data_IF_615188329928
#
_entry.id   IF_615188329928
#
_cell.length_a   1.000
_cell.length_b   1.000
_cell.length_c   1.000
_cell.angle_alpha   90.00
_cell.angle_beta   90.00
_cell.angle_gamma   90.00
#
_symmetry.space_group_name_H-M   'P 1'
#
loop_
_entity.id
_entity.type
_entity.pdbx_description
1 polymer ?
#
# COMPACT_ATOMS: atom_id res chain seq x y z
N UNK A 1 -26.82 19.34 39.03
CA UNK A 1 -26.49 20.00 38.36
C UNK A 1 -24.57 19.25 38.38
N UNK A 2 -24.56 18.11 38.42
CA UNK A 2 -23.14 17.19 38.34
C UNK A 2 -23.36 16.01 37.66
N UNK A 3 -24.44 15.87 36.33
CA UNK A 3 -24.24 14.67 36.00
C UNK A 3 -24.06 15.18 34.23
N UNK A 4 -23.87 16.71 34.33
CA UNK A 4 -23.85 16.70 32.42
C UNK A 4 -23.07 17.37 32.22
N UNK A 5 -21.75 17.76 33.04
CA UNK A 5 -20.22 17.77 33.23
C UNK A 5 -19.10 16.42 32.73
N UNK A 6 -19.63 15.67 32.83
CA UNK A 6 -18.87 14.27 32.37
C UNK A 6 -19.20 13.85 31.22
N UNK A 7 -20.01 14.04 30.12
CA UNK A 7 -20.52 13.73 28.76
C UNK A 7 -19.86 14.45 28.06
N UNK A 8 -19.11 15.48 28.45
CA UNK A 8 -18.11 16.38 27.05
C UNK A 8 -16.88 16.36 27.30
N UNK A 9 -16.32 15.45 28.35
CA UNK A 9 -14.81 15.07 28.43
C UNK A 9 -14.68 14.03 27.76
N UNK A 10 -15.62 12.78 27.50
CA UNK A 10 -15.30 11.50 26.94
C UNK A 10 -15.51 12.06 25.03
N UNK A 11 -16.27 13.00 25.07
CA UNK A 11 -16.73 12.80 23.49
C UNK A 11 -15.32 13.26 22.83
N UNK A 12 -14.38 14.84 23.74
CA UNK A 12 -13.46 15.40 23.08
C UNK A 12 -12.22 14.09 22.79
N UNK A 13 -12.06 13.17 23.95
CA UNK A 13 -11.08 11.80 23.82
C UNK A 13 -11.16 11.08 22.20
N UNK A 14 -12.80 10.88 22.02
CA UNK A 14 -13.04 10.21 21.02
C UNK A 14 -12.59 10.47 19.87
N UNK A 15 -12.86 11.86 19.64
CA UNK A 15 -12.17 12.90 18.39
C UNK A 15 -10.80 12.82 17.99
N UNK A 16 -10.24 12.37 19.10
CA UNK A 16 -8.29 12.71 18.88
C UNK A 16 -8.09 11.25 18.13
N UNK A 17 -9.08 10.42 18.10
CA UNK A 17 -8.40 8.93 17.10
C UNK A 17 -8.87 8.42 15.97
N UNK A 18 -9.76 9.45 15.90
CA UNK A 18 -10.49 9.67 14.11
C UNK A 18 -9.71 10.35 12.90
N UNK A 19 -8.43 10.92 13.92
CA UNK A 19 -7.41 11.33 12.47
C UNK A 19 -6.98 10.05 11.98
N UNK A 20 -7.62 9.52 10.97
CA UNK A 20 -7.14 8.39 9.80
C UNK A 20 -5.79 9.13 9.10
N UNK A 21 -5.05 9.19 9.45
CA UNK A 21 -3.71 9.95 8.70
C UNK A 21 -3.85 10.11 7.60
N UNK A 22 -4.29 11.49 6.82
CA UNK A 22 -4.35 11.78 5.68
C UNK A 22 -3.00 12.03 5.79
N UNK A 23 -2.95 10.82 4.02
CA UNK A 23 -1.86 10.63 3.98
C UNK A 23 -0.77 11.85 3.07
N UNK A 24 0.40 12.29 4.32
CA UNK A 24 1.01 13.03 3.56
C UNK A 24 0.87 13.45 1.98
N UNK A 25 0.71 14.62 1.54
CA UNK A 25 1.43 14.96 -0.02
C UNK A 25 2.37 14.22 -0.51
N UNK A 26 2.42 13.41 -1.44
CA UNK A 26 3.92 13.02 -2.12
C UNK A 26 4.53 14.17 -2.33
N UNK A 27 5.59 14.78 -2.15
CA UNK A 27 6.36 15.72 -2.52
C UNK A 27 7.57 15.56 -2.55
N UNK A 28 8.26 16.36 -3.46
CA UNK A 28 9.79 16.48 -3.76
C UNK A 28 10.38 17.15 -2.38
N UNK A 29 10.80 16.64 -1.72
CA UNK A 29 12.14 17.02 -0.88
C UNK A 29 12.51 18.61 -1.07
N UNK A 30 13.06 19.29 0.48
CA UNK A 30 14.29 20.78 -0.42
C UNK A 30 14.94 20.91 -1.59
N UNK A 31 15.56 19.58 -1.91
CA UNK A 31 16.35 19.85 -3.32
C UNK A 31 16.18 19.05 -4.51
N UNK A 32 14.87 18.72 -4.37
CA UNK A 32 13.90 18.70 -5.77
C UNK A 32 14.32 16.86 -5.88
N UNK A 33 14.42 16.24 -5.26
CA UNK A 33 14.48 14.47 -5.23
C UNK A 33 13.08 14.21 -4.52
N UNK A 34 12.70 13.09 -5.41
CA UNK A 34 11.68 12.36 -4.66
C UNK A 34 12.11 10.84 -4.93
N UNK A 35 12.23 10.20 -3.85
CA UNK A 35 13.05 8.74 -4.51
C UNK A 35 11.78 7.47 -4.31
N UNK A 36 11.56 6.75 -5.23
CA UNK A 36 10.71 5.75 -5.12
C UNK A 36 11.70 3.94 -5.02
N UNK A 37 11.22 3.20 -3.62
CA UNK A 37 11.56 1.68 -4.49
C UNK A 37 11.06 1.05 -4.65
N UNK A 38 10.78 0.46 -5.68
CA UNK A 38 9.92 -0.85 -6.64
C UNK A 38 10.49 -2.18 -5.87
N UNK A 39 9.09 -3.02 -5.83
CA UNK A 39 9.55 -4.17 -5.56
C UNK A 39 8.54 -5.01 -6.34
N UNK A 40 8.65 -6.09 -6.88
CA UNK A 40 7.51 -7.58 -7.81
C UNK A 40 7.89 -8.62 -7.30
N UNK A 41 6.84 -9.64 -7.68
CA UNK A 41 7.20 -10.72 -7.48
C UNK A 41 7.52 -11.27 -5.61
N UNK A 42 7.13 -11.00 -5.03
CA UNK A 42 7.61 -11.36 -3.70
C UNK A 42 7.20 -12.60 -3.42
N UNK A 43 5.96 -13.29 -4.52
CA UNK A 43 5.55 -14.75 -4.10
C UNK A 43 5.39 -15.06 -2.80
N UNK A 44 4.92 -14.38 -1.50
CA UNK A 44 5.51 -14.28 -0.31
C UNK A 44 4.65 -15.99 -0.08
N UNK A 45 4.34 -16.87 1.11
CA UNK A 45 4.09 -17.75 1.56
C UNK A 45 4.05 -17.76 2.57
N UNK A 46 2.74 -17.59 2.90
CA UNK A 46 3.24 -17.61 5.33
C UNK A 46 3.14 -18.90 5.61
N UNK A 47 4.07 -18.96 6.74
CA UNK A 47 4.81 -19.99 7.14
C UNK A 47 5.56 -20.83 6.31
N UNK A 48 5.91 -20.18 5.60
CA UNK A 48 7.18 -21.26 4.09
C UNK A 48 8.82 -19.80 4.63
N UNK A 49 9.50 -20.51 5.27
CA UNK A 49 10.58 -20.14 5.55
C UNK A 49 11.57 -19.70 4.00
N UNK A 50 11.35 -20.48 2.90
CA UNK A 50 11.92 -19.99 1.54
C UNK A 50 11.58 -18.51 1.23
N UNK A 51 10.22 -17.82 1.61
CA UNK A 51 9.90 -17.07 1.60
C UNK A 51 10.31 -15.75 2.14
N UNK A 52 10.24 -15.91 3.79
CA UNK A 52 11.03 -15.00 4.21
C UNK A 52 12.30 -14.52 3.85
N UNK A 53 13.08 -15.12 3.03
CA UNK A 53 13.83 -14.11 2.43
C UNK A 53 13.18 -12.60 1.81
N UNK A 54 12.15 -12.98 1.00
CA UNK A 54 11.66 -12.29 0.44
C UNK A 54 11.39 -10.67 1.21
N UNK A 55 11.21 -10.91 2.77
CA UNK A 55 10.92 -10.24 3.52
C UNK A 55 11.63 -9.59 4.36
N UNK A 56 13.07 -9.99 4.25
CA UNK A 56 14.57 -9.75 4.58
C UNK A 56 14.92 -8.54 3.81
N UNK A 57 14.70 -8.98 2.38
CA UNK A 57 15.19 -8.03 1.17
C UNK A 57 14.36 -6.34 1.49
N UNK A 58 13.18 -6.88 1.23
CA UNK A 58 12.41 -5.87 1.56
C UNK A 58 13.17 -4.82 2.27
N UNK A 59 12.96 -5.42 3.73
CA UNK A 59 13.60 -4.71 4.96
C UNK A 59 14.79 -4.11 4.71
N UNK A 60 16.17 -4.52 4.15
CA UNK A 60 17.17 -4.39 4.10
C UNK A 60 17.12 -2.90 3.25
N UNK A 61 16.53 -3.16 1.51
CA UNK A 61 16.55 -2.27 0.96
C UNK A 61 16.27 -0.89 1.31
N UNK A 62 14.49 -1.08 2.38
CA UNK A 62 14.05 0.41 2.16
C UNK A 62 14.81 0.96 3.67
N UNK A 63 15.25 -0.02 4.49
CA UNK A 63 16.75 0.79 5.25
C UNK A 63 17.67 1.25 5.03
N UNK A 64 18.31 0.80 3.66
CA UNK A 64 19.49 1.58 3.34
C UNK A 64 18.92 2.65 2.30
N UNK A 65 17.98 2.37 1.70
CA UNK A 65 17.45 3.69 0.54
C UNK A 65 16.35 4.54 0.77
N UNK A 66 16.06 4.61 2.44
CA UNK A 66 15.06 5.54 3.32
C UNK A 66 14.43 6.22 1.61
N UNK A 67 13.45 5.70 1.16
CA UNK A 67 12.34 5.92 0.30
C UNK A 67 10.95 6.77 0.25
N UNK A 68 10.80 7.97 -0.21
CA UNK A 68 9.81 8.92 0.16
C UNK A 68 8.16 8.06 -0.32
N UNK A 69 8.66 7.01 -1.32
CA UNK A 69 7.39 5.61 -1.40
C UNK A 69 7.84 4.43 -1.57
N UNK A 70 6.99 3.44 -1.60
CA UNK A 70 7.41 2.02 -1.46
C UNK A 70 6.45 1.65 -2.78
N UNK A 71 6.35 1.03 -3.69
CA UNK A 71 5.43 0.31 -4.53
C UNK A 71 6.03 -1.00 -4.75
N UNK A 72 4.78 -2.01 -4.73
CA UNK A 72 4.64 -3.40 -5.04
C UNK A 72 4.21 -3.70 -6.56
N UNK A 73 4.77 -3.77 -7.35
CA UNK A 73 4.27 -3.81 -8.48
C UNK A 73 3.19 -5.44 -9.40
N UNK A 74 3.28 -6.05 -7.94
CA UNK A 74 2.29 -7.17 -8.45
C UNK A 74 3.04 -8.36 -8.05
N UNK A 75 2.41 -9.55 -8.07
CA UNK A 75 2.34 -11.00 -7.68
C UNK A 75 3.14 -11.22 -6.27
N UNK A 76 2.28 -10.16 -5.17
CA UNK A 76 2.82 -10.12 -3.66
C UNK A 76 2.63 -11.64 -3.08
N UNK A 77 1.95 -12.15 -3.51
CA UNK A 77 1.55 -14.12 -2.61
C UNK A 77 1.56 -15.14 -3.72
N UNK A 78 2.05 -16.09 -3.23
CA UNK A 78 1.83 -17.42 -4.06
C UNK A 78 1.61 -18.30 -3.52
N UNK A 79 0.08 -18.44 -2.85
CA UNK A 79 -0.35 -19.97 -2.04
C UNK A 79 -1.60 -19.47 -0.97
N UNK A 80 -1.48 -20.53 -0.35
CA UNK A 80 -2.68 -20.37 1.15
C UNK A 80 -1.95 -19.96 2.41
N UNK A 81 -2.31 -20.00 3.52
CA UNK A 81 -3.64 -19.21 3.29
C UNK A 81 -3.18 -17.27 2.75
N UNK A 82 -4.08 -17.21 2.01
CA UNK A 82 -4.31 -15.73 1.38
C UNK A 82 -3.87 -14.72 2.01
N UNK A 83 -5.11 -14.65 2.85
CA UNK A 83 -4.91 -13.33 4.09
C UNK A 83 -3.96 -13.11 4.66
N UNK A 84 -3.12 -14.70 5.23
CA UNK A 84 -2.08 -14.33 6.44
C UNK A 84 -1.07 -13.90 5.17
N UNK A 85 -0.46 -14.20 4.30
CA UNK A 85 0.67 -14.36 3.50
C UNK A 85 -0.07 -12.62 3.06
N UNK A 86 -0.52 -12.04 2.47
CA UNK A 86 -0.82 -10.81 2.34
C UNK A 86 -0.61 -9.91 3.86
N UNK A 87 -1.13 -10.29 4.30
CA UNK A 87 -0.95 -9.15 5.76
C UNK A 87 0.37 -9.45 6.51
N UNK A 88 1.10 -10.35 6.12
CA UNK A 88 2.79 -10.74 6.78
C UNK A 88 3.20 -9.51 5.61
N UNK A 89 3.22 -9.51 4.51
CA UNK A 89 3.76 -8.85 3.63
C UNK A 89 3.60 -7.17 3.98
N UNK A 90 2.13 -6.91 4.22
CA UNK A 90 1.34 -5.67 4.65
C UNK A 90 2.28 -4.84 5.90
N UNK A 91 2.21 -5.98 6.60
CA UNK A 91 3.11 -5.89 7.96
C UNK A 91 4.51 -5.46 7.93
N UNK A 92 5.30 -5.72 7.34
CA UNK A 92 7.00 -5.31 6.69
C UNK A 92 6.85 -4.18 6.33
N UNK A 93 5.92 -3.80 5.24
CA UNK A 93 5.81 -2.50 4.47
C UNK A 93 5.02 -1.39 5.62
N UNK A 94 3.98 -1.46 6.22
CA UNK A 94 3.61 -0.65 7.27
C UNK A 94 4.91 0.05 8.66
N UNK A 95 5.83 -1.13 8.85
CA UNK A 95 6.72 -1.06 9.85
C UNK A 95 7.57 0.00 9.18
N UNK A 96 7.75 0.31 8.33
CA UNK A 96 8.67 1.27 7.81
C UNK A 96 8.53 2.72 7.61
N UNK A 97 6.75 2.68 7.84
CA UNK A 97 6.41 4.18 8.37
C UNK A 97 6.48 4.86 7.26
N UNK A 98 6.83 4.78 5.80
CA UNK A 98 6.43 5.22 4.32
C UNK A 98 5.66 4.07 3.60
N UNK A 99 4.90 5.59 2.96
CA UNK A 99 3.71 5.36 1.98
C UNK A 99 3.94 4.60 1.15
N UNK A 100 3.05 3.36 0.50
CA UNK A 100 3.33 2.10 -0.38
C UNK A 100 2.07 2.56 -0.88
N UNK A 101 2.24 1.50 -2.10
CA UNK A 101 1.21 1.02 -3.15
C UNK A 101 1.72 -0.04 -3.04
N UNK A 102 0.79 -0.94 -3.15
CA UNK A 102 0.04 -2.36 -4.02
C UNK A 102 -0.54 -2.62 -4.85
N UNK A 103 -0.42 -3.04 -6.32
CA UNK A 103 -0.64 -3.69 -6.87
C UNK A 103 -1.20 -5.08 -7.40
N UNK A 104 -1.53 -5.49 -8.28
CA UNK A 104 -1.65 -6.90 -8.05
C UNK A 104 -1.49 -7.40 -9.52
N UNK A 105 -0.82 -8.69 -9.42
CA UNK A 105 -0.30 -9.36 -10.60
C UNK A 105 -0.99 -10.53 -10.47
N UNK A 106 -0.79 -11.98 -11.17
CA UNK A 106 -1.71 -12.83 -12.11
C UNK A 106 -1.78 -13.76 -10.63
N UNK A 107 -1.13 -13.60 -10.00
CA UNK A 107 -0.98 -14.98 -9.06
C UNK A 107 -1.64 -14.53 -7.78
N UNK A 108 -2.38 -13.27 -7.54
CA UNK A 108 -2.38 -12.82 -5.88
C UNK A 108 -3.68 -13.42 -5.55
N UNK A 109 -4.61 -13.47 -6.69
CA UNK A 109 -5.96 -14.00 -6.22
C UNK A 109 -6.61 -15.26 -6.50
N UNK A 110 -5.28 -16.17 -7.03
CA UNK A 110 -5.32 -17.35 -7.33
C UNK A 110 -5.81 -18.64 -6.12
N UNK A 111 -5.11 -17.73 -4.68
CA UNK A 111 -5.18 -18.69 -3.29
C UNK A 111 -6.63 -18.40 -2.54
N UNK A 112 -7.51 -18.29 -3.19
CA UNK A 112 -9.14 -18.65 -2.12
C UNK A 112 -9.52 -17.69 -1.49
N UNK A 113 -8.64 -16.29 -1.73
CA UNK A 113 -9.39 -14.82 -1.95
C UNK A 113 -9.52 -14.43 -3.08
N UNK A 114 -10.52 -13.83 -3.27
CA UNK A 114 -10.93 -12.57 -4.79
C UNK A 114 -10.08 -11.13 -4.49
N UNK A 115 -8.93 -10.67 -5.81
CA UNK A 115 -8.74 -9.62 -5.39
C UNK A 115 -9.43 -8.47 -4.83
N UNK A 116 -11.12 -8.17 -5.04
CA UNK A 116 -11.36 -6.80 -4.06
C UNK A 116 -11.47 -7.52 -2.46
N UNK A 117 -11.56 -8.92 -2.56
CA UNK A 117 -11.53 -9.16 -0.80
C UNK A 117 -9.88 -8.96 -0.63
N UNK A 118 -8.64 -9.13 -1.37
CA UNK A 118 -7.45 -8.86 -0.99
C UNK A 118 -7.19 -7.46 -0.75
N UNK A 119 -7.55 -6.61 -2.14
CA UNK A 119 -8.06 -4.90 -1.39
C UNK A 119 -8.35 -4.13 -0.47
N UNK A 120 -9.44 -5.03 -0.10
CA UNK A 120 -9.96 -4.45 1.47
C UNK A 120 -9.23 -4.63 2.41
N UNK A 121 -8.25 -5.84 2.36
CA UNK A 121 -6.71 -6.03 3.57
C UNK A 121 -6.08 -5.13 3.49
N UNK A 122 -5.67 -4.60 1.91
CA UNK A 122 -4.42 -4.05 1.97
C UNK A 122 -4.97 -2.27 1.88
N UNK A 123 -5.91 -1.73 1.90
CA UNK A 123 -6.86 -0.48 2.08
C UNK A 123 -6.87 -0.55 4.03
N UNK A 124 -6.92 -1.65 4.75
CA UNK A 124 -7.28 -1.58 5.90
C UNK A 124 -5.86 -1.12 6.92
N UNK A 125 -4.47 -1.53 5.83
CA UNK A 125 -3.25 -0.99 6.77
C UNK A 125 -2.92 0.38 6.93
N UNK A 126 -1.94 1.02 7.99
CA UNK A 126 -1.77 2.25 7.89
C UNK A 126 -0.45 2.63 6.84
N UNK A 127 -0.17 3.56 6.60
CA UNK A 127 0.53 3.99 5.51
C UNK A 127 -0.21 3.19 4.29
N UNK A 128 -0.47 2.63 3.74
CA UNK A 128 -1.22 2.22 2.34
C UNK A 128 -1.71 3.52 1.85
N UNK A 129 -1.50 3.80 0.66
CA UNK A 129 -2.03 5.26 -0.40
C UNK A 129 -2.22 3.73 -1.60
N UNK A 130 -2.37 3.08 -1.80
CA UNK A 130 -3.27 2.64 -2.69
C UNK A 130 -4.62 2.89 -2.67
N UNK A 131 -5.40 3.45 -4.31
CA UNK A 131 -6.79 3.91 -4.14
C UNK A 131 -7.33 2.90 -5.24
N UNK A 132 -8.75 3.41 -5.87
CA UNK A 132 -8.79 2.99 -6.74
C UNK A 132 -9.53 4.04 -8.08
N UNK A 133 -9.43 4.52 -9.57
CA UNK A 133 -9.97 5.44 -10.34
C UNK A 133 -11.21 5.12 -11.02
N UNK A 134 -12.09 5.97 -10.70
CA UNK A 134 -13.35 6.03 -11.11
C UNK A 134 -13.45 5.71 -12.74
N UNK A 135 -14.15 4.83 -13.12
CA UNK A 135 -14.06 4.34 -14.63
C UNK A 135 -12.92 3.67 -15.32
N UNK A 136 -11.86 3.42 -14.63
CA UNK A 136 -11.15 2.47 -14.85
C UNK A 136 -11.10 1.33 -14.61
N UNK A 137 -10.81 0.24 -15.79
CA UNK A 137 -10.81 -0.91 -14.81
C UNK A 137 -9.61 -1.70 -14.13
N UNK A 138 -9.48 -2.86 -13.78
CA UNK A 138 -8.73 -3.47 -12.59
C UNK A 138 -9.11 -2.66 -11.44
N UNK A 139 -8.32 -3.29 -10.69
CA UNK A 139 -8.34 -2.72 -8.81
C UNK A 139 -7.37 -2.46 -8.13
N UNK A 140 -6.99 -1.02 -8.03
CA UNK A 140 -5.71 -1.00 -7.33
C UNK A 140 -5.18 0.55 -7.78
N UNK A 141 -5.54 0.75 -9.06
CA UNK A 141 -4.87 1.58 -10.10
C UNK A 141 -5.33 2.68 -9.21
N UNK A 142 -3.88 3.79 -9.11
CA UNK A 142 -3.54 5.17 -8.62
C UNK A 142 -2.85 6.16 -9.61
N UNK A 143 -3.49 7.56 -8.88
CA UNK A 143 -3.51 8.68 -9.75
C UNK A 143 -2.77 9.66 -8.37
N UNK A 144 -1.31 9.97 -8.78
CA UNK A 144 -0.58 10.67 -7.14
C UNK A 144 -0.27 11.44 -8.04
N UNK A 145 -0.58 13.22 -7.74
CA UNK A 145 0.17 14.42 -7.95
C UNK A 145 1.25 14.60 -6.91
N UNK A 146 2.77 14.54 -7.70
CA UNK A 146 3.93 14.85 -6.83
C UNK A 146 3.96 16.26 -6.35
N UNK A 147 3.79 16.95 -5.34
CA UNK A 147 4.31 18.49 -4.92
C UNK A 147 5.37 19.04 -4.59
N UNK A 148 5.53 19.68 -5.23
CA UNK A 148 6.68 20.59 -5.58
C UNK A 148 6.71 21.44 -3.97
N UNK A 149 8.26 22.09 -3.95
CA UNK A 149 8.66 22.69 -2.63
C UNK A 149 7.78 23.99 -2.67
N UNK A 150 6.76 24.57 -3.96
CA UNK A 150 6.05 25.62 -3.84
C UNK A 150 4.41 25.16 -3.78
N UNK A 151 4.21 23.91 -3.67
CA UNK A 151 3.10 23.06 -3.44
C UNK A 151 2.08 23.03 -4.12
N UNK A 152 2.48 23.09 -5.50
CA UNK A 152 2.03 23.19 -7.03
C UNK A 152 2.09 21.99 -7.48
N UNK A 153 1.61 21.22 -8.58
CA UNK A 153 1.60 19.58 -9.03
C UNK A 153 3.35 20.04 -10.35
N UNK A 154 4.11 19.25 -9.69
CA UNK A 154 5.39 19.01 -10.90
C UNK A 154 5.33 17.87 -11.53
N UNK A 155 4.88 16.40 -11.25
CA UNK A 155 4.53 15.39 -11.50
C UNK A 155 3.76 14.47 -11.39
N UNK A 156 3.29 13.84 -11.91
CA UNK A 156 1.89 12.72 -12.13
C UNK A 156 2.34 11.25 -12.03
N UNK A 157 2.39 10.55 -10.97
CA UNK A 157 2.35 9.15 -10.94
C UNK A 157 1.39 8.16 -11.54
N UNK A 158 1.44 7.73 -12.15
CA UNK A 158 0.68 6.67 -12.55
C UNK A 158 0.75 5.15 -11.88
N UNK A 159 0.14 4.69 -11.61
CA UNK A 159 0.32 3.02 -10.80
C UNK A 159 -1.32 2.39 -11.38
N UNK A 160 -0.90 1.37 -12.56
CA UNK A 160 -2.21 0.69 -13.33
C UNK A 160 -1.98 -0.86 -12.81
N UNK A 161 -3.31 -0.66 -12.43
CA UNK A 161 -3.68 -2.61 -12.59
C UNK A 161 -3.60 -3.01 -14.27
N UNK A 162 -2.52 -3.96 -14.36
CA UNK A 162 -2.24 -4.14 -16.01
C UNK A 162 -3.18 -5.36 -16.04
N UNK A 163 -4.29 -5.60 -15.42
CA UNK A 163 -4.80 -7.24 -15.24
C UNK A 163 -4.18 -8.19 -14.93
N UNK A 164 -4.66 -9.64 -15.09
CA UNK A 164 -4.06 -10.54 -15.05
C UNK A 164 -3.39 -11.07 -16.01
N UNK A 165 -4.28 -11.76 -16.97
CA UNK A 165 -3.62 -12.36 -18.43
C UNK A 165 -4.05 -11.75 -19.07
N UNK A 166 -3.20 -11.96 -20.76
CA UNK A 166 -3.53 -11.53 -21.93
C UNK A 166 -4.92 -12.11 -22.00
N UNK A 167 -6.05 -11.58 -22.96
CA UNK A 167 -7.74 -12.25 -23.37
C UNK A 167 -6.93 -11.84 -25.00
N UNK A 168 -5.65 -11.67 -25.48
CA UNK A 168 -5.51 -11.75 -26.90
C UNK A 168 -4.66 -13.05 -27.20
N UNK A 169 -5.38 -13.81 -27.74
CA UNK A 169 -5.14 -15.35 -28.19
C UNK A 169 -3.68 -15.38 -28.49
N UNK A 170 -2.91 -16.12 -28.03
CA UNK A 170 -1.31 -16.52 -28.78
C UNK A 170 -0.08 -15.62 -27.86
N UNK A 171 -0.64 -14.44 -27.29
CA UNK A 171 0.13 -13.25 -26.40
C UNK A 171 0.18 -14.19 -24.54
#
# INVERSE_FOLDING_TARGET
MKKLLLLCFTCAWSCLQLSYAQSSPLKFNSNGKFKIVQFTDLHYIYDNPGSDIALERVNEVVDAEKPDLIIVTGDVIYGKPADKSMRAVLDVLAKKKTPFVVLFGNHDDEFGLSRSQLFDIIKSYPYNVTTTVEGLSGIGNCIFSLKGTNGKDEAILYCLDSHAYSSIEGI
#
